data_IF_262733900310
#
_entry.id   IF_262733900310
#
_cell.length_a   1.000
_cell.length_b   1.000
_cell.length_c   1.000
_cell.angle_alpha   90.00
_cell.angle_beta   90.00
_cell.angle_gamma   90.00
#
_symmetry.space_group_name_H-M   'P 1'
#
loop_
_entity.id
_entity.type
_entity.pdbx_description
1 polymer ?
#
# COMPACT_ATOMS: atom_id res chain seq x y z
N UNK A 1 -45.32 -23.47 15.27
CA UNK A 1 -45.40 -22.72 15.00
C UNK A 1 -43.71 -22.37 14.25
N UNK A 2 -43.06 -22.74 13.45
CA UNK A 2 -42.15 -22.36 13.12
C UNK A 2 -41.92 -20.83 12.67
N UNK A 3 -41.02 -20.00 13.06
CA UNK A 3 -40.68 -19.02 12.77
C UNK A 3 -40.75 -18.57 11.36
N UNK A 4 -40.97 -17.97 10.02
CA UNK A 4 -40.13 -18.11 9.04
C UNK A 4 -39.03 -17.50 8.82
N UNK A 5 -38.11 -17.62 8.16
CA UNK A 5 -36.58 -17.06 8.01
C UNK A 5 -37.01 -15.28 7.68
N UNK A 6 -36.54 -14.63 8.56
CA UNK A 6 -36.81 -12.87 8.11
C UNK A 6 -36.00 -12.28 6.94
N UNK A 7 -34.77 -12.78 7.30
CA UNK A 7 -33.48 -12.16 6.83
C UNK A 7 -33.55 -13.27 4.79
N UNK A 8 -33.71 -12.11 3.99
CA UNK A 8 -33.57 -12.66 2.30
C UNK A 8 -31.95 -12.78 2.00
N UNK A 9 -31.14 -12.30 2.80
CA UNK A 9 -29.52 -11.77 2.59
C UNK A 9 -29.67 -10.83 1.72
N UNK A 10 -28.59 -10.62 1.12
CA UNK A 10 -27.73 -9.82 0.19
C UNK A 10 -27.98 -10.86 -1.34
N UNK A 11 -28.84 -9.83 -1.98
CA UNK A 11 -28.32 -10.14 -3.74
C UNK A 11 -26.65 -10.29 -4.10
N UNK A 12 -26.48 -10.44 -4.66
CA UNK A 12 -25.22 -10.42 -5.62
C UNK A 12 -24.60 -9.39 -5.56
N UNK A 13 -25.16 -8.24 -6.43
CA UNK A 13 -24.66 -7.15 -6.44
C UNK A 13 -24.89 -6.03 -5.07
N UNK A 14 -25.68 -6.17 -3.92
CA UNK A 14 -25.96 -5.64 -2.54
C UNK A 14 -24.30 -6.22 -1.65
N UNK A 15 -23.83 -7.51 -2.09
CA UNK A 15 -23.07 -8.12 -1.04
C UNK A 15 -22.06 -7.54 -1.66
N UNK A 16 -21.39 -7.35 -3.06
CA UNK A 16 -20.45 -6.49 -3.47
C UNK A 16 -20.47 -5.20 -3.78
N UNK A 17 -22.33 -4.57 -3.33
CA UNK A 17 -21.67 -3.03 -2.56
C UNK A 17 -21.14 -2.99 -1.38
N UNK A 18 -21.97 -3.81 -0.56
CA UNK A 18 -21.85 -3.77 0.75
C UNK A 18 -20.16 -4.56 1.14
N UNK A 19 -19.99 -5.53 0.40
CA UNK A 19 -18.37 -5.67 0.30
C UNK A 19 -17.29 -4.42 0.17
N UNK A 20 -17.61 -3.86 -0.44
CA UNK A 20 -16.99 -3.02 -1.06
C UNK A 20 -16.64 -1.73 -0.40
N UNK A 21 -17.14 -1.28 0.99
CA UNK A 21 -17.16 -0.51 1.95
C UNK A 21 -16.24 -1.45 3.00
N UNK A 22 -16.03 -2.65 3.36
CA UNK A 22 -14.29 -3.34 3.78
C UNK A 22 -13.83 -2.06 3.67
N UNK A 23 -13.09 -1.82 4.82
CA UNK A 23 -11.75 -1.33 5.07
C UNK A 23 -10.73 -0.79 4.23
N UNK A 24 -10.90 -1.35 2.96
CA UNK A 24 -10.00 -1.47 1.97
C UNK A 24 -8.39 -1.96 2.24
N UNK A 25 -8.41 -3.33 3.04
CA UNK A 25 -7.34 -3.01 4.04
C UNK A 25 -6.15 -4.18 2.91
N UNK A 26 -7.12 -4.48 1.63
CA UNK A 26 -6.06 -4.69 0.94
C UNK A 26 -5.16 -4.07 0.25
N UNK A 27 -5.37 -2.08 0.34
CA UNK A 27 -4.73 -1.40 -0.38
C UNK A 27 -3.56 -1.09 0.46
N UNK A 28 -2.27 -0.99 -0.57
CA UNK A 28 -0.94 -0.61 -0.06
C UNK A 28 -1.06 0.63 -0.21
N UNK A 29 0.09 1.24 0.77
CA UNK A 29 0.81 2.72 0.01
C UNK A 29 1.87 2.08 -1.30
N UNK A 30 2.19 2.55 -2.21
CA UNK A 30 3.09 2.42 -2.81
C UNK A 30 4.00 3.96 -3.25
N UNK A 31 5.33 3.75 -3.06
CA UNK A 31 6.01 4.66 -3.32
C UNK A 31 6.63 4.64 -4.70
N UNK A 32 6.96 5.50 -5.78
CA UNK A 32 7.06 6.19 -6.54
C UNK A 32 8.69 7.04 -6.22
N UNK A 33 9.78 5.96 -6.83
CA UNK A 33 11.09 6.85 -5.99
C UNK A 33 11.43 7.52 -6.88
N UNK A 34 11.20 7.89 -8.37
CA UNK A 34 11.85 8.67 -9.12
C UNK A 34 11.06 10.07 -8.75
N UNK A 35 9.86 10.40 -8.01
CA UNK A 35 9.29 11.32 -7.97
C UNK A 35 9.39 11.73 -6.63
N UNK A 36 10.10 11.01 -5.66
CA UNK A 36 9.87 10.97 -4.48
C UNK A 36 11.40 12.24 -3.56
N UNK A 37 11.45 13.50 -3.27
CA UNK A 37 12.25 14.11 -2.97
C UNK A 37 13.30 14.53 -1.59
N UNK A 38 12.12 13.25 -0.96
CA UNK A 38 12.90 13.32 0.11
C UNK A 38 12.25 14.45 1.20
N UNK A 39 11.20 15.17 1.23
CA UNK A 39 10.56 16.38 1.72
C UNK A 39 9.97 16.29 3.12
N UNK A 40 10.06 15.11 3.54
CA UNK A 40 9.27 14.00 5.14
C UNK A 40 8.06 14.17 5.39
N UNK A 41 7.24 15.29 4.66
CA UNK A 41 5.62 15.61 4.51
C UNK A 41 5.12 14.36 4.93
N UNK A 42 5.17 12.74 4.42
CA UNK A 42 4.68 11.76 4.67
C UNK A 42 5.12 11.38 6.10
N UNK A 43 5.96 11.48 6.55
CA UNK A 43 6.61 10.97 8.20
C UNK A 43 5.93 11.89 8.82
N UNK A 44 5.99 13.25 8.69
CA UNK A 44 4.93 14.79 9.65
C UNK A 44 3.27 14.27 9.75
N UNK A 45 2.77 13.88 8.52
CA UNK A 45 1.10 13.44 8.40
C UNK A 45 1.00 12.45 9.19
N UNK A 46 1.93 11.65 9.69
CA UNK A 46 1.73 9.82 9.30
C UNK A 46 0.95 9.92 10.94
N UNK A 47 -0.31 9.72 11.58
CA UNK A 47 -0.92 9.32 13.00
C UNK A 47 -0.11 8.66 13.23
N UNK A 48 -0.03 7.37 13.30
CA UNK A 48 0.59 6.30 13.52
C UNK A 48 2.28 6.03 13.39
N UNK A 49 3.02 7.22 13.35
CA UNK A 49 4.33 7.47 13.05
C UNK A 49 4.75 5.65 12.67
N UNK A 50 4.71 5.79 11.67
CA UNK A 50 4.80 4.08 10.86
C UNK A 50 6.03 4.34 9.36
N UNK A 51 6.16 5.63 9.17
CA UNK A 51 6.92 6.08 7.96
C UNK A 51 8.38 6.89 8.31
N UNK A 52 9.19 6.16 8.29
CA UNK A 52 10.69 6.58 8.37
C UNK A 52 11.78 6.92 7.40
N UNK A 53 12.60 8.10 7.47
CA UNK A 53 13.34 8.03 5.78
C UNK A 53 14.76 7.46 6.82
N UNK A 54 15.97 7.09 6.37
CA UNK A 54 16.39 6.43 6.44
C UNK A 54 17.95 6.70 5.97
N UNK A 55 18.93 6.94 6.49
CA UNK A 55 20.14 7.02 5.48
C UNK A 55 20.58 5.51 5.13
N UNK A 56 20.80 5.56 3.94
CA UNK A 56 21.43 3.53 3.46
C UNK A 56 22.54 2.87 3.86
N UNK A 57 23.15 3.78 4.50
CA UNK A 57 24.39 3.30 5.27
C UNK A 57 23.83 2.93 6.49
N UNK A 58 22.66 2.67 7.40
CA UNK A 58 22.00 2.72 8.44
C UNK A 58 21.61 0.53 8.42
N UNK A 59 21.56 0.98 6.68
CA UNK A 59 20.41 -0.37 6.45
C UNK A 59 21.16 -1.02 5.69
N UNK A 60 21.80 -2.50 6.21
CA UNK A 60 22.96 -3.61 6.08
C UNK A 60 22.37 -4.12 4.88
N UNK A 61 22.94 -4.47 3.66
CA UNK A 61 22.98 -5.31 2.90
C UNK A 61 22.05 -5.15 1.42
N UNK A 62 21.57 -3.55 1.69
CA UNK A 62 21.20 -2.85 0.66
C UNK A 62 22.28 -1.81 -0.60
N UNK A 63 22.44 -2.06 -1.37
CA UNK A 63 23.16 -1.32 -2.44
C UNK A 63 22.58 -0.39 -3.44
N UNK A 64 22.63 1.28 -3.17
CA UNK A 64 21.84 1.80 -4.11
C UNK A 64 22.93 2.02 -5.53
N UNK A 65 21.82 1.59 -6.66
CA UNK A 65 22.49 2.29 -8.17
C UNK A 65 23.10 3.36 -7.91
N UNK A 66 24.06 3.97 -7.30
CA UNK A 66 24.58 5.79 -7.77
C UNK A 66 25.97 6.20 -6.91
N UNK A 67 26.04 6.77 -7.16
CA UNK A 67 27.50 7.68 -6.72
C UNK A 67 26.38 9.07 -5.68
N UNK A 68 26.01 8.90 -4.85
CA UNK A 68 25.71 9.45 -3.45
C UNK A 68 24.56 9.34 -2.28
N UNK A 69 25.03 10.09 -1.64
CA UNK A 69 24.24 9.65 0.24
C UNK A 69 22.72 9.33 -0.31
N UNK A 70 22.54 7.96 -0.56
CA UNK A 70 20.85 7.48 -0.98
C UNK A 70 20.57 7.39 0.45
N UNK A 71 19.09 7.96 0.27
CA UNK A 71 18.46 7.55 1.49
C UNK A 71 16.89 6.56 1.35
N UNK A 72 16.30 5.84 2.07
CA UNK A 72 15.26 4.65 2.00
C UNK A 72 14.29 5.29 3.08
N UNK A 73 12.97 5.82 2.01
CA UNK A 73 11.97 5.91 2.52
C UNK A 73 11.15 4.39 2.81
N UNK A 74 10.81 3.97 4.43
CA UNK A 74 10.05 2.54 4.72
C UNK A 74 8.82 2.79 5.38
N UNK A 75 8.09 2.39 5.33
CA UNK A 75 7.24 2.20 5.97
C UNK A 75 6.43 0.73 6.20
N UNK A 76 6.46 1.06 7.83
CA UNK A 76 5.94 0.36 8.83
C UNK A 76 4.33 -0.44 8.66
N UNK A 77 4.27 -1.56 7.64
CA UNK A 77 2.89 -1.75 6.96
C UNK A 77 1.85 -2.88 8.09
N UNK A 78 2.49 -3.23 9.35
CA UNK A 78 1.76 -3.58 10.27
C UNK A 78 1.47 -2.31 10.92
N UNK A 79 1.90 -1.46 11.16
CA UNK A 79 1.20 -0.19 11.83
C UNK A 79 0.53 0.80 11.17
N UNK A 80 0.65 0.89 9.68
CA UNK A 80 -0.26 1.82 8.73
C UNK A 80 -1.66 1.30 8.61
N UNK A 81 -2.17 2.06 9.43
CA UNK A 81 -3.97 2.31 9.24
C UNK A 81 -4.53 2.82 7.75
N UNK A 82 -3.24 2.83 6.84
CA UNK A 82 -3.92 3.16 5.52
C UNK A 82 -4.74 4.12 4.94
N UNK A 83 -4.94 5.05 6.17
CA UNK A 83 -5.45 6.47 5.95
C UNK A 83 -5.58 7.22 5.10
N UNK A 84 -4.22 7.33 4.06
CA UNK A 84 -4.28 7.90 3.07
C UNK A 84 -3.47 9.08 3.06
N UNK A 85 -3.71 9.78 4.08
CA UNK A 85 -2.98 10.81 4.72
C UNK A 85 -1.48 11.15 3.84
N UNK A 86 -1.19 10.38 3.98
CA UNK A 86 0.78 10.70 3.18
C UNK A 86 0.37 10.86 1.66
N UNK A 87 -0.51 10.46 1.06
CA UNK A 87 -1.06 10.51 -0.66
C UNK A 87 -1.15 12.21 -0.65
N UNK A 88 -2.22 12.07 -0.02
CA UNK A 88 -3.00 13.75 0.09
C UNK A 88 -1.65 14.56 0.54
N UNK A 89 -1.01 14.65 1.37
CA UNK A 89 0.32 15.20 1.51
C UNK A 89 1.35 15.51 0.83
N UNK A 90 1.88 14.45 0.11
CA UNK A 90 3.21 14.21 -1.04
C UNK A 90 2.43 15.92 -2.12
N UNK A 91 4.18 16.23 -2.17
CA UNK A 91 3.73 17.57 -2.88
C UNK A 91 3.94 17.16 -4.44
N UNK A 92 4.69 16.23 -4.79
CA UNK A 92 5.05 15.18 -5.84
C UNK A 92 4.35 14.10 -6.39
N UNK A 93 2.87 14.07 -5.68
CA UNK A 93 2.34 12.35 -6.41
C UNK A 93 2.95 11.30 -5.89
N UNK A 94 4.39 11.01 -4.94
CA UNK A 94 5.18 10.69 -5.11
C UNK A 94 4.31 8.91 -4.15
N UNK A 95 3.63 8.97 -3.52
CA UNK A 95 2.73 8.20 -3.08
C UNK A 95 1.46 7.89 -3.42
N UNK A 96 0.95 6.61 -3.77
CA UNK A 96 -0.45 6.37 -4.19
C UNK A 96 -1.25 4.79 -3.21
N UNK A 97 -2.21 4.98 -3.81
CA UNK A 97 -2.93 3.88 -2.90
C UNK A 97 -3.35 2.65 -3.88
N UNK A 98 -2.21 1.18 -4.21
CA UNK A 98 -2.22 0.58 -5.05
C UNK A 98 -3.19 -0.70 -4.09
N UNK A 99 -4.33 -0.91 -4.89
CA UNK A 99 -4.84 -2.70 -4.80
C UNK A 99 -4.16 -3.18 -5.25
N UNK A 100 -4.36 -5.40 -4.97
CA UNK A 100 -4.05 -5.88 -6.08
C UNK A 100 -4.98 -6.05 -6.66
N UNK A 101 -4.90 -5.48 -7.98
CA UNK A 101 -5.02 -5.68 -9.35
C UNK A 101 -4.67 -7.02 -9.75
N UNK A 102 -5.65 -7.80 -10.26
CA UNK A 102 -5.44 -9.17 -11.05
C UNK A 102 -4.41 -8.67 -12.11
N UNK A 103 -3.08 -8.29 -11.99
CA UNK A 103 -2.06 -8.00 -12.97
C UNK A 103 -2.35 -9.09 -14.27
N UNK A 104 -2.43 -8.24 -15.43
CA UNK A 104 -2.73 -9.24 -16.58
C UNK A 104 -1.22 -10.14 -16.62
N UNK A 105 -0.74 -10.74 -15.94
CA UNK A 105 0.57 -11.86 -15.90
C UNK A 105 0.13 -12.63 -17.20
N UNK A 106 0.75 -12.20 -18.54
CA UNK A 106 0.74 -13.19 -19.60
C UNK A 106 1.27 -14.49 -18.53
N UNK A 107 0.82 -15.30 -18.70
CA UNK A 107 1.19 -16.89 -17.55
C UNK A 107 2.63 -17.56 -18.49
N UNK A 108 2.96 -16.74 -19.21
CA UNK A 108 4.43 -17.55 -20.36
C UNK A 108 5.90 -17.06 -19.70
N UNK A 109 5.48 -16.30 -18.41
CA UNK A 109 7.06 -15.88 -17.76
C UNK A 109 7.19 -16.41 -16.76
N UNK A 110 6.15 -17.35 -16.06
CA UNK A 110 5.85 -18.34 -14.36
C UNK A 110 6.99 -19.31 -14.23
N UNK A 111 7.30 -19.78 -15.59
CA UNK A 111 7.81 -21.24 -15.23
C UNK A 111 9.35 -21.14 -15.35
N UNK A 112 9.52 -19.64 -14.94
CA UNK A 112 10.85 -19.83 -14.59
C UNK A 112 11.41 -19.13 -12.95
N UNK A 113 10.47 -19.02 -11.89
CA UNK A 113 10.58 -19.00 -10.79
C UNK A 113 9.94 -20.01 -10.01
N UNK A 114 10.28 -21.30 -9.94
CA UNK A 114 9.83 -22.40 -9.11
C UNK A 114 11.47 -23.09 -8.75
N UNK A 115 11.99 -22.63 -7.20
CA UNK A 115 12.49 -23.66 -6.48
C UNK A 115 12.06 -23.32 -5.49
#
# INVERSE_FOLDING_TARGET
MGVPEIELGYTEEQARLEGSRCLQCFMNIELDADLCILCGGCVDICPESCIRIVPLEEISGLSAPGRGPASVLIIQEDRCIRCALCVERCPTDALSMAGWTEASTDLRELEAVTV
#
